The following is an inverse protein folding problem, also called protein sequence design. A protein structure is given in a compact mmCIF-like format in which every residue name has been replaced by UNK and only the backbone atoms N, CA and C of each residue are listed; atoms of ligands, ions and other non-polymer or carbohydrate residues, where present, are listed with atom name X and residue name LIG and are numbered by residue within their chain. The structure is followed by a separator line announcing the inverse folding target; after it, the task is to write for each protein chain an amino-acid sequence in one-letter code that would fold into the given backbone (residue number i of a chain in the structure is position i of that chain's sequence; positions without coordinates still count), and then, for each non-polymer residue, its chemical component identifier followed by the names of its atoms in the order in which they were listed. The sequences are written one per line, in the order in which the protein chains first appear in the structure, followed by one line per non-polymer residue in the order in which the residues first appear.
data_IF_146567468254
#
_entry.id   IF_146567468254
#
_cell.length_a   1.000
_cell.length_b   1.000
_cell.length_c   1.000
_cell.angle_alpha   90.00
_cell.angle_beta   90.00
_cell.angle_gamma   90.00
#
_symmetry.space_group_name_H-M   'P 1'
#
loop_
_entity.id
_entity.type
_entity.pdbx_description
1 polymer ?
#
# COMPACT_ATOMS: atom_id res chain seq x y z
N UNK A 1 -37.01 1.19 -25.04
CA UNK A 1 -35.68 0.87 -25.90
C UNK A 1 -34.61 1.46 -24.68
N UNK A 2 -34.41 0.61 -23.85
CA UNK A 2 -33.43 0.43 -23.05
C UNK A 2 -32.14 1.14 -23.84
N UNK A 3 -31.53 2.14 -23.86
CA UNK A 3 -30.50 2.57 -24.01
C UNK A 3 -29.07 1.74 -23.78
N UNK A 4 -28.30 1.05 -24.27
CA UNK A 4 -27.35 0.39 -23.84
C UNK A 4 -26.60 0.94 -23.21
N UNK A 5 -26.50 0.95 -21.52
CA UNK A 5 -25.68 2.23 -21.00
C UNK A 5 -23.87 1.57 -21.12
N UNK A 6 -23.55 2.63 -21.26
CA UNK A 6 -22.00 2.61 -21.27
C UNK A 6 -20.86 2.40 -20.17
N UNK A 7 -20.73 1.39 -20.29
CA UNK A 7 -19.91 1.42 -18.83
C UNK A 7 -18.81 2.47 -18.64
N UNK A 8 -18.97 3.09 -17.10
CA UNK A 8 -18.51 3.82 -16.63
C UNK A 8 -17.28 3.61 -16.46
N UNK A 9 -16.03 4.36 -16.27
CA UNK A 9 -14.65 3.90 -16.07
C UNK A 9 -14.55 2.96 -14.69
N UNK A 10 -15.26 3.36 -13.58
CA UNK A 10 -14.77 2.38 -12.81
C UNK A 10 -15.63 0.36 -12.94
N UNK A 11 -16.84 0.61 -13.57
CA UNK A 11 -17.08 -0.75 -14.65
C UNK A 11 -16.01 -1.58 -15.28
N UNK A 12 -15.23 -0.73 -16.16
CA UNK A 12 -14.04 -0.54 -17.00
C UNK A 12 -13.03 -1.61 -15.84
N UNK A 13 -12.33 -0.51 -15.10
CA UNK A 13 -11.77 -0.92 -14.07
C UNK A 13 -11.74 -2.33 -13.44
N UNK A 14 -13.19 -2.34 -12.93
CA UNK A 14 -13.74 -4.25 -12.34
C UNK A 14 -13.28 -4.77 -13.45
N UNK A 15 -14.19 -4.30 -14.95
CA UNK A 15 -14.13 -5.75 -16.07
C UNK A 15 -12.38 -6.19 -16.20
N UNK A 16 -11.62 -4.96 -16.42
CA UNK A 16 -10.13 -5.63 -16.98
C UNK A 16 -9.47 -6.20 -15.89
N UNK A 17 -9.84 -5.81 -14.36
CA UNK A 17 -9.44 -6.78 -13.25
C UNK A 17 -9.68 -8.04 -12.87
N UNK A 18 -10.91 -8.11 -13.25
CA UNK A 18 -11.67 -9.86 -13.57
C UNK A 18 -11.07 -10.86 -14.30
N UNK A 19 -10.41 -9.96 -15.42
CA UNK A 19 -9.73 -10.75 -16.20
C UNK A 19 -8.09 -11.30 -15.86
N UNK A 20 -7.94 -10.42 -15.44
CA UNK A 20 -6.72 -10.61 -14.75
C UNK A 20 -6.81 -11.72 -13.66
N UNK A 21 -7.81 -11.65 -12.57
CA UNK A 21 -7.84 -12.39 -11.40
C UNK A 21 -8.18 -13.82 -12.01
N UNK A 22 -9.62 -13.91 -13.40
CA UNK A 22 -9.93 -15.30 -13.26
C UNK A 22 -9.06 -16.10 -13.69
N UNK A 23 -7.90 -15.52 -14.58
CA UNK A 23 -7.07 -16.33 -15.63
C UNK A 23 -5.65 -16.42 -15.07
N UNK A 24 -5.43 -15.61 -13.63
CA UNK A 24 -3.85 -15.96 -13.14
C UNK A 24 -2.78 -15.44 -13.69
N UNK A 25 -2.54 -15.01 -14.82
CA UNK A 25 -1.90 -15.17 -16.32
C UNK A 25 -1.21 -13.89 -15.86
N UNK A 26 -0.13 -14.36 -16.91
CA UNK A 26 0.73 -12.38 -17.42
C UNK A 26 0.43 -12.41 -18.78
N UNK A 27 0.29 -11.32 -18.91
CA UNK A 27 -0.70 -10.49 -20.57
C UNK A 27 0.66 -9.59 -21.18
N UNK A 28 0.53 -9.78 -22.24
CA UNK A 28 1.66 -8.45 -23.03
C UNK A 28 0.25 -7.51 -22.82
N UNK A 29 0.82 -6.30 -23.77
CA UNK A 29 -0.29 -5.33 -24.16
C UNK A 29 -1.29 -5.63 -24.95
N UNK A 30 -0.86 -6.39 -26.48
CA UNK A 30 -1.99 -6.50 -27.33
C UNK A 30 -2.52 -7.51 -27.22
N UNK A 31 -2.57 -8.38 -25.91
CA UNK A 31 -3.08 -9.54 -25.12
C UNK A 31 -4.89 -9.17 -24.57
N UNK A 32 -3.96 -7.90 -23.54
CA UNK A 32 -4.66 -7.26 -22.83
C UNK A 32 -5.86 -6.84 -23.04
N UNK A 33 -5.03 -5.79 -24.15
CA UNK A 33 -6.38 -4.86 -24.84
C UNK A 33 -7.68 -6.19 -25.31
N UNK A 34 -6.97 -7.47 -26.40
CA UNK A 34 -7.76 -8.40 -26.82
C UNK A 34 -8.74 -9.22 -25.93
N UNK A 35 -8.10 -9.26 -24.79
CA UNK A 35 -9.43 -9.91 -23.52
C UNK A 35 -10.34 -8.67 -22.79
N UNK A 36 -9.58 -7.67 -22.80
CA UNK A 36 -10.87 -6.53 -22.44
C UNK A 36 -11.76 -6.19 -23.01
N UNK A 37 -11.36 -6.44 -24.63
CA UNK A 37 -12.54 -5.76 -25.62
C UNK A 37 -13.13 -6.75 -25.78
N UNK A 38 -12.76 -8.41 -25.74
CA UNK A 38 -13.53 -9.48 -25.66
C UNK A 38 -14.98 -9.21 -24.32
N UNK A 39 -14.04 -9.19 -23.06
CA UNK A 39 -14.84 -9.26 -22.19
C UNK A 39 -16.07 -7.39 -22.05
N UNK A 40 -16.20 -6.78 -23.31
CA UNK A 40 -17.58 -5.35 -23.22
C UNK A 40 -16.55 -3.87 -23.23
N UNK A 41 -15.02 -3.98 -22.92
CA UNK A 41 -14.52 -2.70 -23.03
C UNK A 41 -14.09 -1.83 -23.75
N UNK A 42 -14.34 -0.77 -24.36
CA UNK A 42 -13.96 0.07 -25.62
C UNK A 42 -12.23 -0.23 -25.52
N UNK A 43 -12.07 -0.67 -26.70
CA UNK A 43 -10.54 -1.30 -26.73
C UNK A 43 -9.16 0.36 -26.52
N UNK A 44 -9.88 1.75 -27.46
CA UNK A 44 -9.33 2.78 -26.96
C UNK A 44 -9.01 3.47 -25.92
N UNK A 45 -9.87 2.52 -24.94
CA UNK A 45 -9.90 2.80 -23.54
C UNK A 45 -9.14 2.03 -22.62
N UNK A 46 -9.28 0.79 -23.47
CA UNK A 46 -8.07 -0.14 -22.47
C UNK A 46 -6.94 0.26 -21.72
N UNK A 47 -6.15 0.82 -22.62
CA UNK A 47 -4.48 1.28 -22.03
C UNK A 47 -5.05 2.39 -21.07
N UNK A 48 -5.45 3.15 -21.14
CA UNK A 48 -6.23 4.38 -20.05
C UNK A 48 -6.49 3.64 -18.76
N UNK A 49 -7.36 2.87 -19.03
CA UNK A 49 -8.15 2.06 -17.40
C UNK A 49 -6.74 1.34 -17.22
N UNK A 50 -5.83 0.46 -17.91
CA UNK A 50 -5.19 -0.45 -17.81
C UNK A 50 -4.08 0.17 -16.60
N UNK A 51 -3.56 1.66 -17.41
CA UNK A 51 -2.75 2.56 -16.50
C UNK A 51 -3.23 2.94 -15.01
N UNK A 52 -4.42 3.31 -15.34
CA UNK A 52 -4.68 4.02 -13.44
C UNK A 52 -4.45 2.47 -12.51
N UNK A 53 -5.12 1.14 -13.41
CA UNK A 53 -5.06 0.31 -12.29
C UNK A 53 -3.38 0.14 -11.64
N UNK A 54 -2.40 0.33 -12.90
CA UNK A 54 -0.85 0.27 -12.30
C UNK A 54 -0.58 1.19 -11.31
N UNK A 55 -1.18 2.44 -11.70
CA UNK A 55 -1.59 3.90 -10.83
C UNK A 55 -1.62 3.12 -9.22
N UNK A 56 -2.77 2.65 -9.19
CA UNK A 56 -3.21 2.46 -8.03
C UNK A 56 -2.89 0.83 -7.21
N UNK A 57 -1.41 0.25 -8.27
CA UNK A 57 -0.85 -0.83 -7.67
C UNK A 57 -1.56 -2.46 -7.61
N UNK A 58 -2.46 -2.45 -8.16
CA UNK A 58 -3.90 -3.31 -8.49
C UNK A 58 -3.10 -4.45 -9.59
N UNK A 59 -2.32 -3.65 -10.87
CA UNK A 59 -1.58 -4.36 -11.88
C UNK A 59 -0.41 -3.80 -12.07
N UNK A 60 0.37 -5.46 -12.10
CA UNK A 60 1.99 -4.60 -11.90
C UNK A 60 1.95 -5.00 -13.40
N UNK A 61 3.11 -4.13 -13.74
CA UNK A 61 4.15 -4.00 -14.57
C UNK A 61 4.97 -4.14 -14.80
N UNK A 62 6.04 -5.27 -15.46
CA UNK A 62 6.89 -5.22 -15.72
C UNK A 62 7.80 -5.21 -17.07
N UNK A 63 9.20 -5.01 -17.98
CA UNK A 63 9.49 -4.49 -19.11
C UNK A 63 10.36 -5.98 -18.95
N UNK A 64 10.59 -6.66 -20.15
CA UNK A 64 11.11 -7.91 -20.04
C UNK A 64 11.74 -7.65 -21.67
N UNK A 65 12.83 -7.30 -21.79
CA UNK A 65 13.69 -7.05 -23.24
C UNK A 65 13.16 -6.32 -23.67
N UNK A 66 11.72 -5.85 -24.94
CA UNK A 66 11.70 -5.33 -25.91
C UNK A 66 9.83 -5.01 -25.39
N UNK A 67 9.42 -5.60 -24.54
CA UNK A 67 7.98 -5.77 -24.25
C UNK A 67 7.63 -5.53 -22.91
N UNK A 68 6.60 -4.72 -22.94
CA UNK A 68 6.08 -4.90 -21.32
C UNK A 68 5.07 -6.23 -20.97
N UNK A 69 5.05 -6.54 -19.63
CA UNK A 69 3.93 -7.87 -19.30
C UNK A 69 3.08 -6.99 -18.08
N UNK A 70 2.07 -7.32 -17.81
CA UNK A 70 1.16 -7.06 -17.19
C UNK A 70 0.75 -8.55 -16.12
N UNK A 71 0.12 -8.13 -14.97
CA UNK A 71 -0.52 -9.41 -14.20
C UNK A 71 -1.10 -8.97 -13.17
N UNK A 72 -2.05 -9.62 -12.57
CA UNK A 72 -2.53 -9.07 -11.10
C UNK A 72 -3.14 -10.72 -10.79
N UNK A 73 -2.59 -10.82 -9.64
CA UNK A 73 -3.01 -11.63 -8.33
C UNK A 73 -4.09 -11.41 -7.41
N UNK A 74 -4.96 -11.85 -7.03
CA UNK A 74 -5.68 -11.62 -5.84
C UNK A 74 -4.78 -11.33 -4.40
N UNK A 75 -4.40 -12.17 -4.37
CA UNK A 75 -3.36 -12.62 -2.83
C UNK A 75 -2.18 -11.76 -2.59
N UNK A 76 -1.91 -10.92 -3.95
CA UNK A 76 -0.61 -9.39 -3.70
C UNK A 76 -1.20 -8.51 -2.35
N UNK A 77 -2.54 -8.42 -3.22
CA UNK A 77 -3.26 -7.03 -1.99
C UNK A 77 -3.62 -7.69 -0.67
N UNK A 78 -3.70 -8.88 -0.31
CA UNK A 78 -3.47 -9.41 1.12
C UNK A 78 -2.26 -9.87 1.72
N UNK A 79 -1.43 -10.35 0.85
CA UNK A 79 -0.15 -10.57 1.48
C UNK A 79 0.79 -8.74 1.67
N UNK A 80 0.10 -7.77 0.96
CA UNK A 80 0.57 -6.72 1.16
C UNK A 80 -0.21 -6.24 2.70
N UNK A 81 -1.24 -6.42 2.66
CA UNK A 81 -1.52 -6.09 4.00
C UNK A 81 -1.45 -6.64 5.47
N UNK A 82 -1.44 -7.98 5.23
CA UNK A 82 -0.74 -8.79 6.00
C UNK A 82 1.18 -8.03 6.68
N UNK A 83 1.80 -7.94 5.70
CA UNK A 83 2.88 -7.15 5.68
C UNK A 83 3.07 -6.02 6.73
N UNK A 84 2.35 -4.75 5.87
CA UNK A 84 2.13 -3.64 6.45
C UNK A 84 1.68 -3.75 8.35
N UNK A 85 0.55 -4.47 8.05
CA UNK A 85 0.11 -5.07 9.30
C UNK A 85 1.37 -5.59 10.15
N UNK A 86 1.87 -6.63 9.91
CA UNK A 86 3.36 -6.95 11.12
C UNK A 86 4.08 -5.95 11.27
N UNK A 87 4.40 -4.74 10.22
CA UNK A 87 5.56 -4.13 10.26
C UNK A 87 5.21 -3.33 11.60
N UNK A 88 3.66 -2.58 10.98
CA UNK A 88 2.94 -1.53 12.14
C UNK A 88 3.04 -2.18 13.43
N UNK A 89 2.82 -3.46 13.86
CA UNK A 89 3.05 -3.97 15.09
C UNK A 89 4.40 -4.36 15.62
N UNK A 90 5.55 -4.48 14.45
CA UNK A 90 6.85 -4.54 15.41
C UNK A 90 7.28 -2.85 15.24
N UNK A 91 6.70 -1.86 15.29
CA UNK A 91 6.60 -0.50 15.22
C UNK A 91 6.20 -0.03 16.42
N UNK A 92 4.82 -0.35 17.06
CA UNK A 92 4.59 -0.22 17.83
C UNK A 92 4.92 -0.76 19.08
N UNK A 93 5.56 -1.80 19.50
CA UNK A 93 6.43 -2.85 20.06
C UNK A 93 8.28 -2.15 20.26
N UNK A 94 8.54 -1.68 19.26
CA UNK A 94 9.59 -0.78 18.91
C UNK A 94 9.20 0.77 19.69
N UNK A 95 8.44 1.07 20.06
CA UNK A 95 7.54 2.89 20.25
C UNK A 95 7.63 2.67 21.75
N UNK A 96 6.72 1.16 22.04
CA UNK A 96 6.08 0.89 23.45
C UNK A 96 7.61 0.86 24.47
N UNK A 97 9.00 0.09 23.76
CA UNK A 97 10.35 0.34 24.63
C UNK A 97 10.63 1.84 24.80
N UNK A 98 10.79 2.19 23.66
CA UNK A 98 11.17 3.63 23.15
C UNK A 98 10.66 4.41 24.69
N UNK A 99 8.86 4.42 24.69
CA UNK A 99 8.26 4.92 25.75
C UNK A 99 9.27 4.47 27.51
N UNK A 100 9.25 3.21 27.49
CA UNK A 100 9.37 2.33 28.76
C UNK A 100 11.11 3.25 29.22
N UNK A 101 11.96 3.26 28.46
CA UNK A 101 13.29 4.10 28.36
C UNK A 101 13.49 5.55 28.91
N UNK A 102 12.18 6.38 27.99
CA UNK A 102 12.13 7.56 27.92
C UNK A 102 12.04 7.78 29.75
N UNK A 103 10.68 7.22 29.76
CA UNK A 103 10.15 7.36 31.34
C UNK A 103 10.92 7.10 32.34
N UNK A 104 12.06 5.82 32.13
CA UNK A 104 13.25 5.32 33.06
C UNK A 104 13.95 6.83 33.43
N UNK A 105 14.22 7.08 31.92
CA UNK A 105 15.44 8.59 31.96
C UNK A 105 14.73 9.64 32.76
N UNK A 106 13.41 9.58 32.90
CA UNK A 106 13.09 11.01 32.92
C UNK A 106 12.52 10.91 34.56
N UNK A 107 12.12 10.01 35.37
CA UNK A 107 12.58 9.05 36.59
C UNK A 107 13.85 9.74 37.39
N UNK A 108 14.83 9.02 36.77
CA UNK A 108 16.09 9.28 37.21
C UNK A 108 16.67 10.46 37.12
N UNK A 109 16.66 11.06 36.52
CA UNK A 109 16.37 12.57 35.87
C UNK A 109 15.85 13.60 37.43
N UNK A 110 14.68 13.23 37.08
CA UNK A 110 13.52 14.03 38.42
C UNK A 110 14.25 13.74 39.59
N UNK A 111 14.64 12.60 40.09
CA UNK A 111 15.48 12.08 41.41
C UNK A 111 16.70 12.77 41.97
N UNK A 112 17.15 12.97 40.83
CA UNK A 112 18.78 13.94 40.48
C UNK A 112 18.18 15.44 41.06
N UNK A 113 16.88 15.91 40.49
CA UNK A 113 16.64 17.23 41.17
C UNK A 113 16.51 17.53 42.48
N UNK A 114 15.74 16.52 43.33
CA UNK A 114 15.44 16.28 44.55
C UNK A 114 16.73 16.60 45.57
N UNK A 115 17.62 16.00 45.31
CA UNK A 115 18.87 16.09 46.03
C UNK A 115 19.67 17.54 46.04
N UNK A 116 19.42 18.08 44.50
CA UNK A 116 20.17 19.17 44.46
C UNK A 116 19.43 20.51 45.23
N UNK A 117 18.02 20.55 45.55
CA UNK A 117 17.22 21.75 46.08
C UNK A 117 17.11 21.99 47.38
N UNK A 118 18.34 21.42 48.33
CA UNK A 118 18.45 21.52 49.53
C UNK A 118 19.91 22.75 49.89
N UNK A 119 20.69 21.84 49.15
CA UNK A 119 22.00 22.11 50.43
C UNK A 119 22.81 23.69 49.29
N UNK A 120 21.96 23.98 48.16
CA UNK A 120 23.39 25.12 47.17
C UNK A 120 23.16 26.35 48.30
N UNK A 121 21.30 26.12 49.20
CA UNK A 121 21.27 27.67 49.48
C UNK A 121 21.75 28.09 50.93
N UNK A 122 22.70 27.04 51.57
CA UNK A 122 22.93 27.45 52.85
C UNK A 122 24.83 27.08 52.57
N UNK A 123 25.54 27.71 51.68
CA UNK A 123 26.76 27.79 51.47
C UNK A 123 27.79 28.95 50.65
N UNK A 124 26.29 30.37 51.08
CA UNK A 124 26.84 31.80 50.66
C UNK A 124 26.33 32.32 51.68
N UNK A 125 26.01 31.54 53.07
CA UNK A 125 25.47 32.61 53.50
C UNK A 125 26.84 32.97 54.84
#
# INVERSE_FOLDING_TARGET
MSGKKRMSAGEKQKCILSVYHKTKLVYTEKEIISLATKAGVNGNTVQAINQSLIDDDLVDKEKIGGSNYFWSFPGKQDRKLQIEHEETLNDIESIKEKISEANSKLADAKRGREDEGGDRANKMA
#
